data_IF_810313468822
#
_entry.id   IF_810313468822
#
_cell.length_a   1.000
_cell.length_b   1.000
_cell.length_c   1.000
_cell.angle_alpha   90.00
_cell.angle_beta   90.00
_cell.angle_gamma   90.00
#
_symmetry.space_group_name_H-M   'P 1'
#
loop_
_entity.id
_entity.type
_entity.pdbx_description
1 polymer ?
#
# COMPACT_ATOMS: atom_id res chain seq x y z
N UNK A 1 -14.41 23.15 24.15
CA UNK A 1 -14.23 21.95 24.49
C UNK A 1 -14.65 21.06 24.03
N UNK A 2 -16.05 20.53 23.84
CA UNK A 2 -16.53 19.36 23.02
C UNK A 2 -16.22 19.15 21.63
N UNK A 3 -15.55 19.93 21.02
CA UNK A 3 -15.21 19.80 19.53
C UNK A 3 -13.98 18.86 19.91
N UNK A 4 -12.81 19.44 20.59
CA UNK A 4 -11.53 19.22 21.11
C UNK A 4 -11.82 17.50 21.91
N UNK A 5 -12.40 17.26 22.52
CA UNK A 5 -12.91 15.63 22.58
C UNK A 5 -13.66 14.75 21.86
N UNK A 6 -14.53 15.64 21.19
CA UNK A 6 -15.33 14.42 20.34
C UNK A 6 -14.32 14.07 19.24
N UNK A 7 -13.68 15.04 18.39
CA UNK A 7 -12.66 14.50 17.25
C UNK A 7 -11.68 13.44 17.47
N UNK A 8 -10.89 13.56 18.72
CA UNK A 8 -10.11 12.65 18.42
C UNK A 8 -10.84 11.13 19.31
N UNK A 9 -11.92 11.62 19.81
CA UNK A 9 -12.29 9.96 20.19
C UNK A 9 -12.88 9.40 19.13
N UNK A 10 -13.49 9.99 18.14
CA UNK A 10 -13.71 9.20 16.90
C UNK A 10 -12.58 8.96 15.87
N UNK A 11 -11.55 9.63 15.99
CA UNK A 11 -10.38 9.13 15.28
C UNK A 11 -9.92 8.17 15.76
N UNK A 12 -9.82 8.03 17.26
CA UNK A 12 -9.35 6.33 17.49
C UNK A 12 -10.38 5.56 17.67
N UNK A 13 -11.38 5.14 17.91
CA UNK A 13 -12.55 4.80 17.09
C UNK A 13 -12.48 4.07 15.76
N UNK A 14 -12.33 5.30 14.81
CA UNK A 14 -11.69 4.80 13.66
C UNK A 14 -10.28 4.15 13.47
N UNK A 15 -9.58 4.24 14.01
CA UNK A 15 -8.18 3.80 13.66
C UNK A 15 -8.17 2.02 14.30
N UNK A 16 -8.98 2.31 15.33
CA UNK A 16 -9.26 0.53 16.67
C UNK A 16 -9.66 -0.03 15.11
N UNK A 17 -11.04 0.69 14.77
CA UNK A 17 -11.46 -0.33 13.52
C UNK A 17 -10.66 -0.76 12.37
N UNK A 18 -10.03 0.45 11.91
CA UNK A 18 -9.39 0.00 10.85
C UNK A 18 -8.24 -0.96 11.11
N UNK A 19 -7.16 -1.24 12.14
CA UNK A 19 -6.16 -1.81 12.45
C UNK A 19 -6.98 -3.20 12.84
N UNK A 20 -7.86 -3.64 13.44
CA UNK A 20 -8.59 -4.49 14.13
C UNK A 20 -9.19 -5.17 12.85
N UNK A 21 -10.06 -4.53 12.12
CA UNK A 21 -10.44 -4.96 10.84
C UNK A 21 -9.81 -5.36 9.96
N UNK A 22 -8.82 -5.24 9.62
CA UNK A 22 -7.07 -5.64 8.59
C UNK A 22 -6.52 -6.33 9.06
N UNK A 23 -6.78 -6.53 10.08
CA UNK A 23 -5.97 -7.77 11.16
C UNK A 23 -6.59 -9.14 11.15
N UNK A 24 -7.85 -8.92 11.60
CA UNK A 24 -9.14 -9.83 11.44
C UNK A 24 -9.09 -11.00 9.76
N UNK A 25 -9.22 -9.55 8.76
CA UNK A 25 -9.83 -10.35 7.58
C UNK A 25 -8.02 -10.22 7.08
N UNK A 26 -6.99 -10.76 7.02
CA UNK A 26 -5.56 -11.36 7.12
C UNK A 26 -5.61 -12.43 7.64
N UNK A 27 -5.97 -12.74 9.16
CA UNK A 27 -5.78 -14.13 9.98
C UNK A 27 -6.80 -14.83 9.20
N UNK A 28 -7.82 -14.36 8.16
CA UNK A 28 -8.83 -15.29 7.99
C UNK A 28 -8.94 -15.77 6.61
N UNK A 29 -8.01 -14.94 5.81
CA UNK A 29 -8.08 -15.12 4.49
C UNK A 29 -6.57 -16.34 4.33
N UNK A 30 -5.50 -15.82 5.64
CA UNK A 30 -4.87 -17.02 5.68
C UNK A 30 -4.39 -18.40 6.28
N UNK A 31 -5.93 -18.43 7.35
CA UNK A 31 -6.37 -19.48 7.23
C UNK A 31 -7.43 -19.98 6.47
N UNK A 32 -8.00 -19.90 5.49
CA UNK A 32 -9.14 -20.23 4.60
C UNK A 32 -8.29 -21.02 3.56
N UNK A 33 -8.42 -22.19 3.13
CA UNK A 33 -7.88 -23.15 2.53
C UNK A 33 -8.24 -22.63 0.99
N UNK A 34 -7.21 -22.66 -0.08
CA UNK A 34 -7.74 -22.62 -1.41
C UNK A 34 -8.83 -23.48 -2.24
N UNK A 35 -9.82 -23.59 -2.66
CA UNK A 35 -10.93 -24.64 -2.95
C UNK A 35 -10.29 -25.27 -4.71
N UNK A 36 -9.60 -24.45 -4.97
CA UNK A 36 -9.04 -24.47 -6.48
C UNK A 36 -7.47 -24.42 -6.69
N UNK A 37 -6.57 -25.66 -6.79
CA UNK A 37 -5.01 -25.81 -7.11
C UNK A 37 -5.17 -25.86 -8.57
N UNK A 38 -5.17 -24.59 -9.23
CA UNK A 38 -4.88 -24.34 -10.67
C UNK A 38 -3.80 -23.93 -10.80
N UNK A 39 -3.25 -25.03 -11.62
CA UNK A 39 -1.23 -24.56 -11.68
C UNK A 39 -1.39 -23.56 -12.72
N UNK A 40 -1.17 -22.22 -12.87
CA UNK A 40 -0.95 -21.42 -13.57
C UNK A 40 0.00 -21.44 -13.72
N UNK A 41 0.73 -22.07 -15.07
CA UNK A 41 1.79 -23.11 -15.92
C UNK A 41 2.74 -21.98 -16.30
N UNK A 42 4.00 -21.35 -16.40
CA UNK A 42 4.93 -22.70 -15.26
C UNK A 42 4.99 -21.85 -14.18
N UNK A 43 4.58 -22.68 -13.29
CA UNK A 43 4.97 -21.90 -11.62
C UNK A 43 5.39 -22.54 -11.03
N UNK A 44 6.45 -21.21 -10.06
CA UNK A 44 7.84 -21.89 -9.94
C UNK A 44 7.68 -23.06 -8.49
N UNK A 45 8.72 -23.72 -8.62
CA UNK A 45 8.51 -24.97 -7.81
C UNK A 45 9.21 -25.11 -6.37
N UNK A 46 10.25 -23.90 -6.67
CA UNK A 46 10.85 -23.33 -5.11
C UNK A 46 10.01 -22.20 -4.62
N UNK A 47 9.89 -22.33 -2.96
CA UNK A 47 9.74 -20.86 -2.02
C UNK A 47 10.33 -19.80 -2.49
N UNK A 48 11.40 -19.85 -2.83
CA UNK A 48 12.38 -18.77 -3.68
C UNK A 48 11.74 -18.08 -4.71
N UNK A 49 11.31 -18.73 -5.68
CA UNK A 49 10.72 -18.79 -7.14
C UNK A 49 9.39 -18.28 -6.93
N UNK A 50 8.68 -18.60 -5.50
CA UNK A 50 7.31 -17.90 -5.71
C UNK A 50 7.37 -16.80 -4.60
N UNK A 51 7.98 -16.30 -4.17
CA UNK A 51 8.48 -15.45 -3.09
C UNK A 51 8.66 -13.99 -4.63
N UNK A 52 9.84 -14.52 -5.38
CA UNK A 52 9.95 -13.66 -6.69
C UNK A 52 8.82 -13.17 -7.68
N UNK A 53 8.40 -14.16 -7.98
CA UNK A 53 6.66 -14.38 -8.68
C UNK A 53 6.24 -13.17 -8.28
N UNK A 54 5.96 -13.51 -7.13
CA UNK A 54 4.79 -12.46 -6.09
C UNK A 54 5.30 -11.24 -5.90
N UNK A 55 6.59 -10.64 -5.46
CA UNK A 55 6.88 -10.03 -5.66
C UNK A 55 6.83 -8.71 -7.06
N UNK A 56 7.09 -9.38 -8.24
CA UNK A 56 7.21 -8.93 -9.49
C UNK A 56 5.72 -8.81 -9.88
N UNK A 57 4.77 -9.46 -9.53
CA UNK A 57 3.10 -9.33 -9.97
C UNK A 57 2.67 -8.12 -8.76
N UNK A 58 3.45 -7.97 -7.43
CA UNK A 58 2.80 -7.16 -6.65
C UNK A 58 3.40 -5.95 -6.81
N UNK A 59 4.53 -6.05 -6.97
CA UNK A 59 4.86 -4.69 -6.92
C UNK A 59 5.29 -4.14 -8.20
N UNK A 60 5.92 -4.77 -9.85
CA UNK A 60 6.18 -4.43 -10.96
C UNK A 60 5.05 -4.40 -11.73
N UNK A 61 3.77 -5.15 -11.21
CA UNK A 61 2.39 -5.91 -11.68
C UNK A 61 3.09 -6.27 -13.20
N UNK A 62 3.79 -6.75 -13.47
CA UNK A 62 5.00 -7.58 -14.86
C UNK A 62 3.61 -8.28 -15.37
N UNK A 63 2.41 -9.16 -14.75
CA UNK A 63 1.14 -9.22 -16.07
C UNK A 63 0.54 -8.11 -16.68
N UNK A 64 0.29 -7.24 -15.78
CA UNK A 64 -0.37 -5.62 -16.58
C UNK A 64 0.77 -5.74 -17.46
N UNK A 65 2.03 -5.32 -17.39
CA UNK A 65 2.92 -4.77 -18.39
C UNK A 65 2.74 -5.80 -19.65
N UNK A 66 2.34 -7.07 -19.32
CA UNK A 66 2.47 -8.02 -20.45
C UNK A 66 1.53 -7.73 -21.11
N UNK A 67 -0.10 -7.79 -20.76
CA UNK A 67 -1.25 -7.22 -21.44
C UNK A 67 -1.44 -5.94 -21.60
N UNK A 68 -1.32 -4.87 -20.90
CA UNK A 68 -1.64 -3.48 -21.68
C UNK A 68 -0.42 -2.53 -21.18
N UNK A 69 0.53 -1.92 -21.52
CA UNK A 69 1.61 -1.38 -21.22
C UNK A 69 0.99 0.34 -20.65
N UNK A 70 -0.19 0.78 -21.34
CA UNK A 70 -0.55 1.64 -20.98
C UNK A 70 -1.19 1.99 -19.43
N UNK A 71 -1.93 0.83 -18.94
CA UNK A 71 -2.42 0.18 -18.05
C UNK A 71 -1.47 0.34 -16.76
N UNK A 72 -0.27 -0.29 -17.05
CA UNK A 72 0.64 -0.68 -16.28
C UNK A 72 1.37 0.54 -15.93
N UNK A 73 1.09 2.05 -16.88
CA UNK A 73 2.17 2.73 -16.72
C UNK A 73 1.01 3.86 -16.04
N UNK A 74 0.15 4.32 -16.38
CA UNK A 74 -0.82 4.90 -15.47
C UNK A 74 -0.87 4.42 -14.39
N UNK A 75 -1.39 3.13 -13.98
CA UNK A 75 -1.00 2.76 -12.74
C UNK A 75 0.14 2.65 -11.58
N UNK A 76 0.82 2.36 -12.33
CA UNK A 76 2.61 2.84 -12.22
C UNK A 76 2.23 4.35 -11.42
N UNK A 77 1.81 5.59 -12.19
CA UNK A 77 1.98 6.48 -12.11
C UNK A 77 0.93 7.02 -11.04
N UNK A 78 0.23 6.42 -10.82
CA UNK A 78 -1.30 6.75 -9.93
C UNK A 78 -0.80 5.93 -8.77
N UNK A 79 -0.07 5.01 -8.23
CA UNK A 79 0.11 4.52 -7.08
C UNK A 79 1.43 5.32 -6.70
N UNK A 80 2.72 5.71 -7.10
CA UNK A 80 3.67 6.01 -7.20
C UNK A 80 3.16 7.87 -6.13
N UNK A 81 2.09 8.47 -6.97
CA UNK A 81 1.14 9.76 -6.69
C UNK A 81 0.74 9.25 -5.93
N UNK A 82 0.25 8.37 -5.31
CA UNK A 82 -0.16 8.05 -3.79
C UNK A 82 0.68 8.01 -2.88
N UNK A 83 1.95 7.21 -2.85
CA UNK A 83 2.88 7.05 -2.07
C UNK A 83 3.74 8.25 -1.98
N UNK A 84 3.88 9.21 -2.95
CA UNK A 84 4.35 10.48 -2.52
C UNK A 84 3.27 11.58 -1.44
N UNK A 85 1.89 11.56 -1.96
CA UNK A 85 1.02 11.90 -1.09
C UNK A 85 1.22 11.64 0.47
N UNK A 86 1.53 10.05 0.61
CA UNK A 86 1.40 9.79 2.06
C UNK A 86 2.23 10.01 2.79
N UNK A 87 3.22 10.22 1.92
CA UNK A 87 5.33 10.71 2.90
C UNK A 87 4.95 12.06 2.71
N UNK A 88 4.15 13.10 2.07
CA UNK A 88 3.98 14.43 2.61
C UNK A 88 3.04 14.27 3.77
N UNK A 89 2.03 13.56 4.30
CA UNK A 89 0.90 13.52 4.89
C UNK A 89 1.96 12.95 6.31
N UNK A 90 2.68 12.11 6.13
CA UNK A 90 3.76 11.74 7.49
C UNK A 90 4.60 12.86 8.10
N UNK A 91 5.13 13.35 7.67
CA UNK A 91 5.79 15.10 8.23
C UNK A 91 4.89 15.18 9.01
N UNK A 92 3.47 15.20 8.83
CA UNK A 92 2.70 15.92 10.39
C UNK A 92 2.77 15.09 11.65
N UNK A 93 3.28 14.15 11.61
CA UNK A 93 3.01 12.79 12.24
C UNK A 93 4.28 12.85 13.35
N UNK A 94 5.40 13.73 12.42
CA UNK A 94 7.16 13.15 12.93
C UNK A 94 7.74 14.63 13.32
N UNK A 95 7.67 15.20 14.87
CA UNK A 95 9.08 15.84 15.30
C UNK A 95 9.84 15.52 16.18
N UNK A 96 11.16 15.74 15.86
CA UNK A 96 11.60 16.77 14.51
C UNK A 96 11.16 15.97 13.10
N UNK A 97 10.92 16.29 12.12
CA UNK A 97 10.78 15.84 10.52
C UNK A 97 12.24 15.01 10.36
N UNK A 98 12.28 13.80 9.74
CA UNK A 98 13.18 12.99 9.29
C UNK A 98 13.85 13.24 7.84
N UNK A 99 14.77 13.58 8.36
CA UNK A 99 15.84 14.16 6.79
C UNK A 99 15.07 13.57 5.68
N UNK A 100 14.98 12.58 5.60
CA UNK A 100 14.48 11.90 4.21
C UNK A 100 12.98 12.30 3.36
N UNK A 101 12.28 12.80 4.59
CA UNK A 101 11.02 12.82 4.37
C UNK A 101 11.09 14.55 3.95
N UNK A 102 12.12 15.44 4.49
CA UNK A 102 12.25 16.52 3.72
C UNK A 102 12.67 16.79 2.73
N UNK A 103 13.16 15.67 2.35
CA UNK A 103 14.28 15.88 1.02
C UNK A 103 12.91 15.03 0.45
N UNK A 104 11.83 14.70 0.49
CA UNK A 104 10.76 14.22 -0.58
C UNK A 104 9.93 15.61 -0.72
N UNK A 105 10.04 16.59 0.01
CA UNK A 105 9.08 17.43 -0.52
C UNK A 105 9.90 18.80 -1.47
N UNK A 106 10.45 18.74 -2.19
CA UNK A 106 10.33 19.37 -3.36
C UNK A 106 9.84 18.85 -4.57
N UNK A 107 9.68 17.56 -4.26
CA UNK A 107 8.78 16.96 -5.40
C UNK A 107 7.07 16.99 -5.42
N UNK A 108 6.66 17.26 -4.33
CA UNK A 108 5.21 18.26 -3.90
C UNK A 108 4.79 19.42 -4.10
N UNK A 109 6.12 20.12 -4.27
CA UNK A 109 5.93 21.67 -4.84
C UNK A 109 5.11 21.60 -6.68
N UNK A 110 5.89 20.35 -7.14
CA UNK A 110 5.29 20.05 -8.53
C UNK A 110 3.73 19.75 -8.80
N UNK A 111 3.37 19.20 -7.87
CA UNK A 111 2.38 18.47 -7.44
C UNK A 111 0.93 19.08 -6.82
N UNK A 112 0.73 20.24 -7.01
CA UNK A 112 0.26 21.49 -6.85
C UNK A 112 0.30 21.54 -4.95
N UNK A 113 1.14 23.04 -4.87
CA UNK A 113 0.97 23.15 -3.68
C UNK A 113 -0.25 23.98 -3.00
#
# INVERSE_FOLDING_TARGET
MILGTVYPFLFLVATICLVVGVALRIIRYSRTPAPLVIPTTPAPTTTGGVVSLMFREVVLFESLFKGSKWTWLFGWLFHFGLVVALLRHLRYFTEPVWRWVEVIQWVGLYGGG
#
